data_IF_120346452870
#
_entry.id   IF_120346452870
#
_cell.length_a   1.000
_cell.length_b   1.000
_cell.length_c   1.000
_cell.angle_alpha   90.00
_cell.angle_beta   90.00
_cell.angle_gamma   90.00
#
_symmetry.space_group_name_H-M   'P 1'
#
loop_
_entity.id
_entity.type
_entity.pdbx_description
1 polymer ?
#
# COMPACT_ATOMS: atom_id res chain seq x y z
N UNK A 1 -56.00 24.45 -33.31
CA UNK A 1 -54.49 23.98 -34.22
C UNK A 1 -53.82 25.33 -35.05
N UNK A 2 -52.37 25.35 -34.47
CA UNK A 2 -52.20 27.15 -34.66
C UNK A 2 -52.68 28.22 -33.67
N UNK A 3 -51.70 28.63 -33.22
CA UNK A 3 -51.08 29.99 -32.99
C UNK A 3 -49.70 30.25 -32.73
N UNK A 4 -48.21 30.40 -32.73
CA UNK A 4 -47.51 30.59 -32.59
C UNK A 4 -47.03 32.06 -32.33
N UNK A 5 -45.75 32.78 -31.51
CA UNK A 5 -45.65 33.87 -30.90
C UNK A 5 -46.00 34.66 -29.62
N UNK A 6 -45.14 35.03 -29.12
CA UNK A 6 -43.84 35.96 -28.52
C UNK A 6 -44.55 37.23 -27.77
N UNK A 7 -43.73 37.21 -27.19
CA UNK A 7 -43.20 38.56 -26.54
C UNK A 7 -42.45 38.38 -24.93
N UNK A 8 -41.41 38.68 -24.17
CA UNK A 8 -40.74 39.48 -24.44
C UNK A 8 -40.68 40.11 -23.35
N UNK A 9 -40.31 40.14 -21.79
CA UNK A 9 -39.13 40.83 -20.81
C UNK A 9 -39.97 42.13 -20.58
N UNK A 10 -40.16 42.21 -19.18
CA UNK A 10 -39.51 43.02 -17.88
C UNK A 10 -40.01 43.18 -16.29
N UNK A 11 -38.52 42.59 -15.71
CA UNK A 11 -38.26 43.23 -14.30
C UNK A 11 -39.48 42.83 -13.69
N UNK A 12 -38.47 42.17 -11.91
CA UNK A 12 -37.47 42.52 -10.91
C UNK A 12 -37.86 41.51 -9.62
N UNK A 13 -36.92 40.28 -9.82
CA UNK A 13 -35.76 40.70 -8.52
C UNK A 13 -36.09 40.37 -6.87
N UNK A 14 -34.81 39.49 -6.59
CA UNK A 14 -35.16 38.96 -4.97
C UNK A 14 -35.72 38.43 -4.06
N UNK A 15 -35.42 37.14 -4.12
CA UNK A 15 -34.72 36.52 -3.16
C UNK A 15 -33.98 35.22 -2.89
N UNK A 16 -32.59 35.12 -2.62
CA UNK A 16 -31.59 34.20 -2.32
C UNK A 16 -31.67 33.44 -1.62
N UNK A 17 -31.95 32.08 -2.01
CA UNK A 17 -32.27 30.63 -0.63
C UNK A 17 -30.34 30.49 -1.23
N UNK A 18 -29.66 30.72 -0.06
CA UNK A 18 -28.03 30.77 -0.05
C UNK A 18 -28.46 28.76 0.11
N UNK A 19 -28.15 28.11 -0.66
CA UNK A 19 -28.18 26.79 -0.03
C UNK A 19 -26.36 26.55 0.48
N UNK A 20 -26.36 26.54 1.56
CA UNK A 20 -25.10 25.97 2.57
C UNK A 20 -25.46 24.45 2.31
N UNK A 21 -24.61 24.28 1.58
CA UNK A 21 -23.92 22.57 1.27
C UNK A 21 -23.05 22.78 2.21
N UNK A 22 -23.28 22.03 3.49
CA UNK A 22 -22.03 21.07 4.31
C UNK A 22 -21.41 20.13 3.86
N UNK A 23 -20.78 20.81 2.60
CA UNK A 23 -19.59 19.08 2.35
C UNK A 23 -18.32 19.08 3.79
N UNK A 24 -18.81 18.66 4.65
CA UNK A 24 -17.72 18.29 5.44
C UNK A 24 -16.75 17.57 5.02
N UNK A 25 -15.88 18.11 4.12
CA UNK A 25 -14.57 17.50 4.35
C UNK A 25 -13.79 17.13 5.05
N UNK A 26 -14.15 15.94 5.54
CA UNK A 26 -13.24 14.96 6.18
C UNK A 26 -11.85 14.92 5.73
N UNK A 27 -10.77 15.22 5.93
CA UNK A 27 -9.14 15.21 5.80
C UNK A 27 -9.70 13.69 6.82
N UNK A 28 -8.75 13.00 6.24
CA UNK A 28 -8.49 12.23 6.19
C UNK A 28 -6.99 12.43 7.17
N UNK A 29 -6.49 12.86 8.09
CA UNK A 29 -5.36 12.79 8.43
C UNK A 29 -4.06 11.32 7.91
N UNK A 30 -3.09 11.59 7.17
CA UNK A 30 -2.34 10.65 7.17
C UNK A 30 -1.54 10.78 8.48
N UNK A 31 -1.96 9.73 9.11
CA UNK A 31 -0.85 9.19 10.58
C UNK A 31 0.67 8.85 9.86
N UNK A 32 1.88 9.77 10.07
CA UNK A 32 3.14 9.69 9.19
C UNK A 32 3.63 7.89 9.74
N UNK A 33 3.56 7.19 8.92
CA UNK A 33 4.52 5.92 9.53
C UNK A 33 5.50 5.51 10.99
N UNK A 34 5.57 5.12 11.50
CA UNK A 34 6.41 5.05 12.83
C UNK A 34 7.13 4.53 12.93
N UNK A 35 8.80 5.73 12.90
CA UNK A 35 10.23 5.46 13.02
C UNK A 35 10.79 4.08 13.76
N UNK A 36 10.01 3.80 14.29
CA UNK A 36 10.27 2.49 15.74
C UNK A 36 9.29 1.15 15.63
N UNK A 37 10.24 0.08 16.03
CA UNK A 37 9.27 -0.71 16.33
C UNK A 37 9.60 -2.01 15.12
N UNK A 38 10.65 -1.67 14.32
CA UNK A 38 11.17 -2.65 13.13
C UNK A 38 12.10 -3.71 14.24
N UNK A 39 12.13 -5.13 13.66
CA UNK A 39 12.27 -6.65 14.61
C UNK A 39 11.05 -6.23 15.65
N UNK A 40 10.01 -6.11 16.13
CA UNK A 40 9.59 -6.60 17.37
C UNK A 40 8.19 -6.99 16.91
N UNK A 41 7.78 -8.50 17.52
CA UNK A 41 7.04 -9.49 16.71
C UNK A 41 5.21 -8.89 17.02
N UNK A 42 5.03 -7.54 17.61
CA UNK A 42 3.85 -6.74 17.03
C UNK A 42 4.07 -5.29 17.92
N UNK A 43 4.68 -4.68 16.93
CA UNK A 43 4.68 -3.78 17.24
C UNK A 43 3.81 -2.63 17.23
N UNK A 44 3.52 -1.45 18.07
CA UNK A 44 2.72 -0.33 17.56
C UNK A 44 2.84 0.12 16.41
N UNK A 45 2.28 -0.14 14.90
CA UNK A 45 2.34 -0.29 14.04
C UNK A 45 0.63 -0.54 13.35
N UNK A 46 0.36 0.07 12.51
CA UNK A 46 -1.17 -0.45 11.42
C UNK A 46 -0.69 -2.02 11.03
N UNK A 47 -0.92 -2.85 11.09
CA UNK A 47 -1.34 -4.17 10.34
C UNK A 47 -1.81 -3.29 8.22
N UNK A 48 -0.82 -4.20 7.90
CA UNK A 48 -1.14 -3.70 6.29
C UNK A 48 -1.55 -4.96 5.35
N UNK A 49 -1.46 -6.11 5.93
CA UNK A 49 -1.61 -7.62 5.45
C UNK A 49 -3.10 -7.17 4.53
N UNK A 50 -2.83 -7.94 3.31
CA UNK A 50 -4.04 -8.24 2.60
C UNK A 50 -4.57 -9.63 3.10
N UNK A 51 -3.38 -10.30 3.74
CA UNK A 51 -3.72 -11.99 4.74
C UNK A 51 -4.06 -12.11 5.30
N UNK A 52 -5.30 -13.04 5.88
CA UNK A 52 -5.86 -13.39 7.35
C UNK A 52 -4.33 -14.18 7.96
N UNK A 53 -3.68 -14.48 7.37
CA UNK A 53 -2.42 -15.19 7.71
C UNK A 53 -1.09 -14.55 8.50
N UNK A 54 -1.17 -13.84 7.71
CA UNK A 54 0.27 -13.02 7.95
C UNK A 54 -0.36 -11.29 8.33
N UNK A 55 0.88 -10.56 8.98
CA UNK A 55 1.19 -9.78 9.09
C UNK A 55 2.09 -8.50 8.50
N UNK A 56 1.67 -7.58 8.00
CA UNK A 56 2.51 -6.33 7.11
C UNK A 56 2.74 -5.58 7.79
N UNK A 57 3.76 -5.07 8.81
CA UNK A 57 4.42 -3.50 9.52
C UNK A 57 4.95 -2.69 8.38
N UNK A 58 4.46 -1.38 8.14
CA UNK A 58 5.30 -0.62 7.52
C UNK A 58 5.82 0.34 8.19
N UNK A 59 6.97 0.86 8.53
CA UNK A 59 7.74 1.91 9.29
C UNK A 59 8.17 3.01 8.13
N UNK A 60 8.58 4.30 8.19
CA UNK A 60 9.91 4.63 7.79
C UNK A 60 10.55 5.46 8.60
N UNK A 61 12.10 5.86 7.76
CA UNK A 61 12.49 6.38 8.60
C UNK A 61 13.82 7.04 7.83
N UNK A 62 14.15 8.09 7.74
CA UNK A 62 15.00 9.14 7.00
C UNK A 62 14.61 8.72 5.58
N UNK A 63 13.70 8.78 5.31
CA UNK A 63 13.12 8.37 3.32
C UNK A 63 13.08 7.19 2.73
N UNK A 64 13.70 6.00 4.35
CA UNK A 64 13.66 4.73 3.48
C UNK A 64 11.83 4.13 4.02
N UNK A 65 11.51 3.47 3.57
CA UNK A 65 10.28 2.90 4.03
C UNK A 65 10.74 1.35 4.10
N UNK A 66 10.18 0.93 4.92
CA UNK A 66 10.63 -0.52 5.57
C UNK A 66 9.37 -1.70 6.11
N UNK A 67 9.02 -2.46 5.52
CA UNK A 67 8.07 -3.31 5.51
C UNK A 67 8.34 -4.81 6.56
N UNK A 68 7.58 -5.12 7.37
CA UNK A 68 8.27 -6.30 8.28
C UNK A 68 7.08 -7.47 7.97
N UNK A 69 7.08 -8.56 7.70
CA UNK A 69 6.42 -9.66 7.48
C UNK A 69 6.63 -10.62 9.00
N UNK A 70 5.28 -10.77 9.25
CA UNK A 70 5.52 -11.82 10.67
C UNK A 70 4.17 -12.66 10.35
N UNK A 71 4.22 -13.91 11.14
CA UNK A 71 3.02 -14.85 11.01
C UNK A 71 2.29 -14.38 11.86
N UNK A 72 1.07 -15.09 11.82
CA UNK A 72 -0.15 -15.20 13.24
C UNK A 72 0.52 -15.16 14.38
N UNK A 73 1.70 -15.85 14.90
CA UNK A 73 2.02 -15.93 16.20
C UNK A 73 3.30 -14.83 16.16
N UNK A 74 2.82 -13.81 15.64
CA UNK A 74 3.90 -12.90 15.70
C UNK A 74 5.63 -13.08 15.53
N UNK A 75 5.93 -14.35 14.85
CA UNK A 75 7.29 -14.53 14.36
C UNK A 75 7.71 -13.83 13.51
N UNK A 76 8.27 -12.84 13.53
CA UNK A 76 8.77 -11.86 12.52
C UNK A 76 9.84 -12.79 11.54
N UNK A 77 9.77 -13.13 10.09
CA UNK A 77 9.98 -13.70 9.24
C UNK A 77 10.78 -13.06 8.12
N UNK A 78 11.03 -11.52 7.92
CA UNK A 78 11.47 -11.44 7.34
C UNK A 78 11.25 -9.66 7.31
N UNK A 79 12.41 -8.40 6.67
CA UNK A 79 11.60 -7.06 6.22
C UNK A 79 12.21 -7.17 5.45
N UNK A 80 12.14 -5.79 4.57
CA UNK A 80 12.70 -5.48 3.11
C UNK A 80 12.83 -3.64 3.42
N UNK A 81 13.35 -3.25 2.67
CA UNK A 81 13.95 -1.41 2.73
C UNK A 81 13.06 -1.38 1.34
N UNK A 82 13.15 -0.08 1.39
CA UNK A 82 13.09 0.43 0.62
C UNK A 82 13.09 2.22 -0.14
N UNK A 83 13.77 2.43 -0.94
CA UNK A 83 14.37 3.92 -1.21
C UNK A 83 14.33 4.35 -2.62
N UNK A 84 13.32 5.03 -3.32
CA UNK A 84 13.42 4.94 -4.32
C UNK A 84 12.98 3.98 -5.42
N UNK A 85 13.53 3.88 -6.59
CA UNK A 85 13.39 2.22 -7.08
C UNK A 85 14.03 1.11 -6.84
N UNK A 86 14.80 1.26 -5.57
CA UNK A 86 15.34 0.34 -4.81
C UNK A 86 14.99 -0.29 -3.74
N UNK A 87 14.88 -1.66 -4.04
CA UNK A 87 14.33 -2.87 -3.10
C UNK A 87 15.50 -4.14 -2.63
N UNK A 88 15.67 -3.99 -1.07
CA UNK A 88 16.49 -4.47 -0.40
C UNK A 88 16.30 -5.23 0.37
N UNK A 89 16.56 -6.93 1.14
CA UNK A 89 16.22 -7.52 2.05
C UNK A 89 17.08 -6.79 3.10
N UNK A 90 16.47 -6.84 4.54
CA UNK A 90 17.21 -6.53 6.14
C UNK A 90 17.62 -8.01 6.59
N UNK A 91 18.41 -7.88 7.29
CA UNK A 91 18.96 -8.72 8.39
C UNK A 91 18.02 -9.37 9.43
N UNK A 92 17.13 -9.25 8.98
CA UNK A 92 15.59 -9.22 10.36
C UNK A 92 14.77 -10.16 10.38
N UNK A 93 14.45 -11.24 10.89
CA UNK A 93 13.48 -12.48 10.78
C UNK A 93 14.46 -13.27 10.54
N UNK A 94 13.73 -14.83 11.02
CA UNK A 94 14.36 -16.28 11.41
C UNK A 94 14.31 -16.61 9.40
N UNK A 95 13.65 -15.90 8.80
CA UNK A 95 13.78 -16.49 7.77
C UNK A 95 14.59 -14.93 6.38
N UNK A 96 15.68 -14.16 6.80
CA UNK A 96 16.36 -13.04 6.07
C UNK A 96 16.89 -13.18 4.92
N UNK A 97 17.29 -14.58 5.10
CA UNK A 97 18.25 -15.16 4.26
C UNK A 97 17.41 -15.79 3.09
N UNK A 98 16.46 -15.74 3.24
CA UNK A 98 14.95 -16.33 2.20
C UNK A 98 14.42 -15.30 1.51
N UNK A 99 14.84 -14.07 1.34
CA UNK A 99 14.20 -12.85 1.08
C UNK A 99 14.65 -12.97 -0.74
N UNK A 100 13.57 -12.83 -1.71
CA UNK A 100 14.32 -13.17 -2.94
C UNK A 100 13.17 -12.07 -3.76
N UNK A 101 14.26 -11.13 -4.57
CA UNK A 101 13.88 -9.61 -4.61
C UNK A 101 13.72 -9.95 -6.53
N UNK A 102 12.83 -9.75 -7.35
CA UNK A 102 12.46 -10.21 -8.55
C UNK A 102 11.72 -9.19 -9.30
N UNK A 103 12.06 -8.65 -10.56
CA UNK A 103 11.12 -7.85 -11.32
C UNK A 103 10.49 -8.19 -11.43
N UNK A 104 8.80 -7.38 -11.85
CA UNK A 104 7.69 -7.68 -12.13
C UNK A 104 7.53 -8.10 -13.66
N UNK A 105 6.80 -9.11 -13.65
CA UNK A 105 6.01 -9.87 -12.81
C UNK A 105 6.63 -11.65 -12.85
N UNK A 106 6.87 -12.06 -12.15
CA UNK A 106 6.42 -13.38 -11.87
C UNK A 106 5.84 -14.34 -10.37
N UNK A 107 4.88 -14.29 -10.43
CA UNK A 107 4.17 -15.13 -9.01
C UNK A 107 3.97 -16.46 -9.60
N UNK A 108 4.30 -17.54 -8.27
CA UNK A 108 4.25 -18.93 -8.47
C UNK A 108 2.71 -19.16 -7.70
N UNK A 109 2.28 -20.13 -8.14
CA UNK A 109 0.38 -20.63 -7.79
C UNK A 109 0.95 -21.27 -6.58
N UNK A 110 1.67 -21.03 -6.07
CA UNK A 110 2.39 -21.63 -3.85
C UNK A 110 2.70 -20.28 -3.46
N UNK A 111 2.35 -19.00 -3.86
CA UNK A 111 2.71 -18.16 -2.58
C UNK A 111 1.43 -17.35 -2.59
N UNK A 112 1.51 -17.07 -1.09
CA UNK A 112 0.31 -16.05 -0.72
C UNK A 112 0.68 -14.52 -0.72
N UNK A 113 -0.25 -13.59 -1.34
CA UNK A 113 0.13 -12.25 -1.19
C UNK A 113 -0.13 -12.10 0.60
N UNK A 114 0.74 -10.84 1.06
CA UNK A 114 1.08 -10.86 2.28
C UNK A 114 0.25 -9.05 2.02
N UNK A 115 1.15 -8.58 1.36
CA UNK A 115 1.13 -7.09 1.25
C UNK A 115 1.36 -6.56 -0.43
N UNK A 116 0.30 -5.55 -1.05
CA UNK A 116 0.75 -5.18 -1.37
C UNK A 116 -0.14 -3.55 -1.81
N UNK A 117 1.29 -2.75 -2.78
CA UNK A 117 0.72 -1.52 -3.17
C UNK A 117 1.49 -1.08 -4.71
N UNK A 118 1.15 0.22 -5.02
CA UNK A 118 1.49 0.56 -6.84
C UNK A 118 2.96 0.23 -6.79
N UNK A 119 4.16 0.03 -6.13
CA UNK A 119 5.13 -0.46 -6.05
C UNK A 119 5.79 -1.98 -5.89
N UNK A 120 5.33 -1.80 -5.21
CA UNK A 120 5.63 -3.38 -4.86
C UNK A 120 4.82 -4.70 -4.41
N UNK A 121 4.53 -5.86 -4.37
CA UNK A 121 4.13 -7.17 -3.84
C UNK A 121 4.51 -7.83 -3.36
N UNK A 122 4.54 -8.25 -2.27
CA UNK A 122 5.16 -9.26 -0.98
C UNK A 122 4.47 -10.44 -1.20
N UNK A 123 4.99 -11.55 -1.50
CA UNK A 123 4.31 -12.93 -1.25
C UNK A 123 5.31 -13.66 -0.20
N UNK A 124 4.46 -14.82 0.69
CA UNK A 124 4.81 -16.08 1.54
C UNK A 124 4.69 -16.71 0.77
N UNK A 125 5.55 -17.68 0.67
CA UNK A 125 6.19 -19.14 -0.02
C UNK A 125 6.38 -19.83 0.92
N UNK A 126 5.62 -20.55 1.83
CA UNK A 126 6.09 -21.78 2.75
C UNK A 126 6.62 -23.04 2.35
N UNK A 127 8.02 -23.39 3.22
CA UNK A 127 8.53 -24.78 2.27
C UNK A 127 7.98 -25.75 3.13
N UNK A 128 8.86 -26.89 2.78
CA UNK A 128 8.29 -28.18 3.23
C UNK A 128 9.13 -28.68 4.48
N UNK A 129 10.53 -27.74 4.41
CA UNK A 129 11.30 -27.23 6.00
C UNK A 129 11.05 -26.70 6.92
N UNK A 130 9.70 -26.23 6.90
CA UNK A 130 9.02 -24.76 7.63
C UNK A 130 9.35 -23.52 7.42
N UNK A 131 10.20 -23.45 6.82
CA UNK A 131 10.53 -22.05 6.64
C UNK A 131 9.97 -20.86 5.74
N UNK A 132 10.25 -20.00 5.55
CA UNK A 132 9.29 -19.33 4.40
C UNK A 132 10.44 -18.67 3.51
N UNK A 133 9.86 -18.90 2.05
CA UNK A 133 10.67 -17.80 1.02
C UNK A 133 9.71 -16.62 0.95
N UNK A 134 10.58 -15.44 1.39
CA UNK A 134 9.65 -14.20 1.04
C UNK A 134 10.15 -13.71 -0.30
N UNK A 135 8.98 -13.62 -0.98
CA UNK A 135 9.43 -12.68 -2.20
C UNK A 135 8.41 -11.52 -2.62
N UNK A 136 9.13 -10.44 -3.12
CA UNK A 136 8.87 -9.46 -3.69
C UNK A 136 9.04 -9.32 -4.91
N UNK A 137 8.21 -8.64 -5.21
CA UNK A 137 8.21 -8.15 -6.73
C UNK A 137 7.61 -6.83 -6.91
N UNK A 138 8.91 -6.33 -7.40
CA UNK A 138 9.03 -4.84 -7.35
C UNK A 138 8.81 -4.25 -8.61
N UNK A 139 8.43 -2.71 -9.15
CA UNK A 139 8.63 -2.09 -10.01
C UNK A 139 9.95 -1.89 -10.33
N UNK A 140 10.61 -2.38 -10.77
CA UNK A 140 12.16 -2.59 -10.88
C UNK A 140 11.98 -1.97 -12.30
N UNK A 141 12.30 -0.62 -12.85
CA UNK A 141 12.65 -0.13 -14.21
C UNK A 141 13.80 -0.74 -14.53
N UNK A 142 14.35 -1.66 -14.99
CA UNK A 142 15.74 -1.86 -15.66
C UNK A 142 15.47 -1.53 -17.01
N UNK A 143 14.18 -0.81 -17.77
CA UNK A 143 14.24 0.14 -18.93
C UNK A 143 13.73 0.83 -18.67
N UNK A 144 13.71 2.64 -18.89
CA UNK A 144 12.91 3.59 -18.46
C UNK A 144 11.23 3.51 -19.47
N UNK A 145 12.00 3.02 -20.64
CA UNK A 145 10.97 3.34 -22.24
C UNK A 145 9.93 2.54 -21.63
N UNK A 146 9.59 1.23 -20.76
CA UNK A 146 8.56 0.74 -20.81
C UNK A 146 8.05 0.79 -19.34
N UNK A 147 8.31 1.76 -18.87
CA UNK A 147 7.20 2.45 -17.76
C UNK A 147 6.49 4.12 -17.86
N UNK A 148 4.98 3.13 -18.94
CA UNK A 148 3.84 3.86 -19.05
C UNK A 148 2.86 3.73 -18.24
#
# INVERSE_FOLDING_TARGET
>A
MFRFVSQVVRQTVCAGVVAVSLTATVAMAQTAAPATGLGQSWPNAPDHSVSPYWHAYVFERDGVRYIQINDRNGTVHAAIGEVGDTVFALPVGVDAQRVDIMPMPRASASSQTIYQDDTITVMAAPQSDGSVQVRVQAAICDNPVNCV
#
